data_IF_130446351992
#
_entry.id   IF_130446351992
#
_cell.length_a   1.000
_cell.length_b   1.000
_cell.length_c   1.000
_cell.angle_alpha   90.00
_cell.angle_beta   90.00
_cell.angle_gamma   90.00
#
_symmetry.space_group_name_H-M   'P 1'
#
loop_
_entity.id
_entity.type
_entity.pdbx_description
1 polymer ?
#
# COMPACT_ATOMS: atom_id res chain seq x y z
N UNK A 1 -7.03 -1.34 6.80
CA UNK A 1 -6.58 -1.67 5.47
C UNK A 1 -5.74 -0.60 4.87
N UNK A 2 -5.81 0.59 5.34
CA UNK A 2 -4.18 1.14 4.70
C UNK A 2 -4.05 2.48 5.84
N UNK A 3 -3.03 3.46 5.61
CA UNK A 3 -2.43 3.91 6.55
C UNK A 3 -1.65 5.48 5.77
N UNK A 4 -2.05 6.54 5.44
CA UNK A 4 -0.84 7.46 5.28
C UNK A 4 -0.03 7.92 6.33
N UNK A 5 1.50 7.94 5.97
CA UNK A 5 2.44 8.52 7.29
C UNK A 5 3.15 9.39 6.41
N UNK A 6 2.95 10.81 6.91
CA UNK A 6 3.41 12.00 6.31
C UNK A 6 4.86 11.88 6.87
N UNK A 7 5.80 12.47 5.41
CA UNK A 7 7.11 12.65 5.89
C UNK A 7 7.57 13.92 5.38
N UNK A 8 8.75 14.44 5.69
CA UNK A 8 9.49 15.66 5.07
C UNK A 8 9.24 16.13 3.65
N UNK A 9 9.18 15.41 2.49
CA UNK A 9 9.42 15.33 1.30
C UNK A 9 8.55 14.53 0.35
N UNK A 10 7.41 13.39 1.34
CA UNK A 10 7.13 12.20 0.47
C UNK A 10 5.93 12.06 1.59
N UNK A 11 5.16 11.00 0.81
CA UNK A 11 4.50 10.62 2.01
C UNK A 11 4.35 9.05 1.57
N UNK A 12 4.15 8.13 2.57
CA UNK A 12 3.63 6.95 2.02
C UNK A 12 2.29 6.76 2.24
N UNK A 13 2.03 5.84 1.31
CA UNK A 13 0.67 5.09 1.37
C UNK A 13 0.85 3.80 1.79
N UNK A 14 0.65 3.35 3.03
CA UNK A 14 0.91 1.65 3.27
C UNK A 14 -0.37 1.33 3.72
N UNK A 15 -0.10 -0.37 3.95
CA UNK A 15 -1.36 -1.06 3.81
C UNK A 15 -1.24 -2.23 4.95
N UNK A 16 -1.63 -2.71 6.09
CA UNK A 16 -1.02 -3.52 7.16
C UNK A 16 -1.11 -4.57 6.74
N UNK A 17 -1.63 -5.35 5.86
CA UNK A 17 -1.81 -6.76 5.10
C UNK A 17 -0.92 -6.20 3.87
N UNK A 18 -0.07 -5.43 3.37
CA UNK A 18 0.55 -5.14 1.81
C UNK A 18 0.78 -6.08 1.33
N UNK A 19 1.97 -7.21 2.48
CA UNK A 19 2.40 -8.74 1.95
C UNK A 19 1.28 -9.60 1.22
N UNK A 20 -0.05 -9.04 1.61
CA UNK A 20 -0.99 -10.45 0.87
C UNK A 20 -1.06 -10.01 -0.29
N UNK A 21 -1.29 -8.45 -0.86
CA UNK A 21 -2.01 -7.84 -1.86
C UNK A 21 -1.38 -8.41 -3.11
N UNK A 22 -1.95 -8.34 -4.38
CA UNK A 22 -1.54 -8.99 -5.79
C UNK A 22 -0.88 -7.28 -6.35
N UNK A 23 0.61 -7.66 -6.41
CA UNK A 23 1.48 -6.21 -6.47
C UNK A 23 2.11 -6.30 -7.91
N UNK A 24 1.36 -6.34 -9.38
CA UNK A 24 2.33 -7.09 -10.69
C UNK A 24 2.98 -6.18 -11.02
N UNK A 25 2.67 -4.41 -10.81
CA UNK A 25 3.57 -3.48 -11.03
C UNK A 25 4.60 -3.60 -10.16
N UNK A 26 5.08 -4.04 -8.75
CA UNK A 26 6.02 -3.89 -8.00
C UNK A 26 6.09 -2.52 -7.29
N UNK A 27 4.93 -1.86 -6.99
CA UNK A 27 5.04 -0.54 -6.19
C UNK A 27 5.43 -1.00 -4.60
N UNK A 28 4.84 -1.92 -4.12
CA UNK A 28 5.01 -2.34 -3.09
C UNK A 28 6.38 -2.38 -2.13
N UNK A 29 6.61 -1.12 -1.48
CA UNK A 29 7.94 -1.55 -0.53
C UNK A 29 7.94 -1.99 0.65
N UNK A 30 9.10 -2.10 1.25
CA UNK A 30 9.26 -2.67 2.44
C UNK A 30 9.43 -4.27 3.15
N UNK A 31 10.35 -4.19 4.06
CA UNK A 31 10.40 -5.75 4.25
C UNK A 31 10.13 -6.35 6.03
N UNK A 32 8.96 -5.85 6.06
CA UNK A 32 8.15 -6.06 7.51
C UNK A 32 7.40 -7.41 7.22
N UNK A 33 6.40 -7.61 8.25
CA UNK A 33 6.27 -8.74 7.99
C UNK A 33 4.86 -9.16 6.93
N UNK A 34 4.12 -8.03 7.31
CA UNK A 34 2.97 -7.89 6.63
C UNK A 34 2.59 -6.42 6.14
N UNK A 35 3.39 -5.82 6.59
CA UNK A 35 3.36 -4.08 6.00
C UNK A 35 4.05 -3.94 5.17
N UNK A 36 3.45 -2.85 4.45
CA UNK A 36 3.65 -2.59 2.67
C UNK A 36 3.48 -1.04 2.52
N UNK A 37 4.24 -0.41 1.69
CA UNK A 37 3.69 0.91 1.34
C UNK A 37 4.34 1.48 0.36
N UNK A 38 3.93 2.21 -0.32
CA UNK A 38 4.29 2.86 -1.39
C UNK A 38 4.51 4.63 -1.00
N UNK A 39 6.04 4.96 -1.51
CA UNK A 39 6.24 6.56 -1.50
C UNK A 39 5.64 7.00 -2.82
N UNK A 40 4.79 8.00 -2.02
CA UNK A 40 4.78 9.41 -2.87
C UNK A 40 5.30 10.28 -2.48
N UNK A 41 5.76 10.98 -4.24
CA UNK A 41 6.62 12.45 -3.82
C UNK A 41 5.64 13.25 -5.03
N UNK A 42 5.14 12.99 -5.71
CA UNK A 42 4.59 13.54 -6.31
C UNK A 42 2.74 13.31 -6.69
N UNK A 43 2.18 14.42 -7.12
CA UNK A 43 1.02 14.31 -7.10
C UNK A 43 0.45 13.39 -8.41
N UNK A 44 1.35 13.42 -9.82
CA UNK A 44 0.86 12.76 -10.65
C UNK A 44 1.14 11.08 -10.18
N UNK A 45 1.83 10.37 -9.17
CA UNK A 45 1.98 9.01 -8.82
C UNK A 45 0.18 9.09 -8.34
N UNK A 46 0.03 9.75 -7.67
CA UNK A 46 -1.56 9.26 -7.60
C UNK A 46 -3.01 9.32 -8.35
N UNK A 47 -2.36 9.16 -9.75
CA UNK A 47 -3.22 9.06 -11.19
C UNK A 47 -2.65 7.43 -11.77
N UNK A 48 -2.00 6.92 -10.91
CA UNK A 48 -1.32 5.23 -11.32
C UNK A 48 -2.76 4.24 -11.26
N UNK A 49 -3.21 3.66 -12.28
CA UNK A 49 -4.65 2.46 -11.94
C UNK A 49 -4.02 1.71 -11.11
N UNK A 50 -2.78 1.31 -10.95
CA UNK A 50 -2.56 0.10 -10.01
C UNK A 50 -2.72 0.48 -8.66
N UNK A 51 -2.02 1.80 -8.36
CA UNK A 51 -2.35 2.61 -6.67
C UNK A 51 -3.86 2.32 -6.60
N UNK A 52 -4.73 2.96 -7.23
CA UNK A 52 -5.92 2.65 -7.37
C UNK A 52 -6.46 1.10 -6.72
N UNK A 53 -6.33 0.16 -7.73
CA UNK A 53 -6.59 -1.34 -7.47
C UNK A 53 -5.80 -1.57 -6.31
N UNK A 54 -4.71 -1.62 -6.05
CA UNK A 54 -4.00 -1.49 -4.42
C UNK A 54 -4.77 -1.09 -3.32
N UNK A 55 -5.37 0.09 -3.25
CA UNK A 55 -6.59 0.72 -2.16
C UNK A 55 -7.59 -0.21 -2.38
N UNK A 56 -8.65 -0.34 -3.77
CA UNK A 56 -9.76 -1.48 -3.81
C UNK A 56 -9.50 -2.71 -3.17
N UNK A 57 -8.91 -3.42 -3.63
CA UNK A 57 -8.20 -5.15 -3.49
C UNK A 57 -7.96 -4.72 -1.58
N UNK A 58 -7.72 -3.51 -1.05
CA UNK A 58 -7.26 -3.76 0.55
C UNK A 58 -8.22 -3.44 1.25
N UNK A 59 -9.13 -2.65 0.56
CA UNK A 59 -10.16 -2.11 1.20
C UNK A 59 -11.11 -3.36 1.06
N UNK A 60 -11.17 -4.50 0.65
CA UNK A 60 -11.66 -5.90 0.52
C UNK A 60 -11.19 -6.72 1.07
N UNK A 61 -9.61 -6.53 1.67
CA UNK A 61 -9.35 -7.61 2.07
C UNK A 61 -9.69 -8.14 3.70
N UNK A 62 -10.04 -9.20 3.61
CA UNK A 62 -10.58 -9.66 5.24
C UNK A 62 -9.02 -10.64 5.46
N UNK A 63 -7.89 -10.03 6.41
CA UNK A 63 -6.95 -10.90 6.98
C UNK A 63 -6.70 -11.94 7.15
N UNK A 64 -6.35 -13.27 7.35
CA UNK A 64 -6.39 -14.96 7.83
C UNK A 64 -5.52 -14.01 9.26
N UNK A 65 -7.03 -13.85 10.26
CA UNK A 65 -6.49 -14.13 11.39
C UNK A 65 -5.97 -14.88 12.15
N UNK A 66 -4.47 -15.13 12.77
CA UNK A 66 -4.29 -16.32 13.15
C UNK A 66 -5.16 -16.73 14.51
N UNK A 67 -6.13 -17.44 14.71
CA UNK A 67 -6.35 -18.25 16.27
C UNK A 67 -5.54 -17.96 16.32
#
# INVERSE_FOLDING_TARGET
>A
FCYIALFKARLNLGFYYGSDLPDPEKLLEGSGKNLRHIKISHPEQLQNPALHDLVVVASKHLPKLKK
#
